data_IF_611187970529
#
_entry.id   IF_611187970529
#
_cell.length_a   1.000
_cell.length_b   1.000
_cell.length_c   1.000
_cell.angle_alpha   90.00
_cell.angle_beta   90.00
_cell.angle_gamma   90.00
#
_symmetry.space_group_name_H-M   'P 1'
#
loop_
_entity.id
_entity.type
_entity.pdbx_description
1 polymer ?
#
# COMPACT_ATOMS: atom_id res chain seq x y z
N UNK A 1 -7.84 -16.30 6.53
CA UNK A 1 -8.34 -16.88 5.54
C UNK A 1 -7.36 -16.81 4.46
N UNK A 2 -7.98 -16.95 2.93
CA UNK A 2 -6.90 -16.92 2.19
C UNK A 2 -5.87 -15.79 1.93
N UNK A 3 -6.63 -14.52 1.94
CA UNK A 3 -5.95 -13.18 2.24
C UNK A 3 -4.73 -12.86 2.98
N UNK A 4 -4.75 -13.94 4.21
CA UNK A 4 -3.84 -13.65 5.29
C UNK A 4 -2.55 -14.81 4.77
N UNK A 5 -2.60 -15.86 3.93
CA UNK A 5 -2.20 -17.06 3.68
C UNK A 5 -1.30 -16.18 2.22
N UNK A 6 -1.80 -15.87 1.64
CA UNK A 6 -1.07 -15.08 0.27
C UNK A 6 -0.42 -13.92 1.07
N UNK A 7 -0.66 -13.42 2.07
CA UNK A 7 0.58 -11.82 2.44
C UNK A 7 1.35 -12.67 3.59
N UNK A 8 1.43 -13.65 4.08
CA UNK A 8 2.15 -15.03 4.35
C UNK A 8 3.28 -15.20 3.99
N UNK A 9 3.26 -15.73 2.25
CA UNK A 9 4.01 -16.06 1.25
C UNK A 9 4.54 -14.80 0.81
N UNK A 10 3.82 -13.61 1.00
CA UNK A 10 4.48 -12.49 0.05
C UNK A 10 5.95 -12.02 1.25
N UNK A 11 5.05 -11.42 2.89
CA UNK A 11 6.33 -11.83 3.40
C UNK A 11 7.60 -12.80 3.52
N UNK A 12 7.15 -14.24 3.57
CA UNK A 12 8.75 -15.02 3.42
C UNK A 12 9.12 -14.94 1.97
N UNK A 13 9.07 -14.23 0.74
CA UNK A 13 9.72 -13.69 0.22
C UNK A 13 10.29 -12.56 -0.02
N UNK A 14 10.66 -12.31 1.34
CA UNK A 14 10.74 -10.67 1.31
C UNK A 14 10.39 -9.61 0.75
N UNK A 15 8.76 -9.50 0.58
CA UNK A 15 8.36 -8.00 0.01
C UNK A 15 7.81 -7.57 0.94
N UNK A 16 7.73 -6.19 0.66
CA UNK A 16 7.12 -5.03 0.96
C UNK A 16 5.63 -5.21 1.28
N UNK A 17 4.79 -5.37 2.39
CA UNK A 17 3.76 -5.47 2.63
C UNK A 17 3.13 -4.81 3.37
N UNK A 18 1.59 -4.63 3.15
CA UNK A 18 1.21 -3.37 4.53
C UNK A 18 -0.71 -4.24 3.80
N UNK A 19 -1.08 -4.67 5.69
CA UNK A 19 -2.17 -4.94 5.47
C UNK A 19 -2.97 -4.05 6.37
N UNK A 20 -4.42 -3.98 5.78
CA UNK A 20 -5.46 -3.25 6.33
C UNK A 20 -6.27 -3.70 6.28
N UNK A 21 -7.71 -3.49 7.05
CA UNK A 21 -9.20 -4.05 7.40
C UNK A 21 -9.47 -2.38 6.90
N UNK A 22 -10.59 -2.51 5.75
CA UNK A 22 -11.32 -1.03 6.21
C UNK A 22 -12.59 -1.51 6.83
N UNK A 23 -13.58 -0.55 6.62
CA UNK A 23 -14.08 -0.60 7.77
C UNK A 23 -15.25 0.56 7.15
N UNK A 24 -17.33 0.22 7.46
CA UNK A 24 -17.89 1.05 7.03
C UNK A 24 -18.32 2.27 7.72
N UNK A 25 -17.30 2.48 8.89
CA UNK A 25 -18.11 3.93 9.76
C UNK A 25 -17.10 4.61 9.84
N UNK A 26 -17.59 5.77 8.87
CA UNK A 26 -16.34 6.71 8.52
C UNK A 26 -16.19 7.43 9.66
N UNK A 27 -15.92 7.36 10.78
CA UNK A 27 -15.24 8.07 11.58
C UNK A 27 -14.12 6.96 11.83
N UNK A 28 -13.65 6.09 11.35
CA UNK A 28 -12.71 5.49 11.38
C UNK A 28 -11.75 5.14 10.14
N UNK A 29 -11.93 6.13 9.13
CA UNK A 29 -11.33 6.06 7.85
C UNK A 29 -9.94 6.75 8.11
N UNK A 30 -9.57 7.52 9.80
CA UNK A 30 -8.77 8.09 9.52
C UNK A 30 -8.20 6.92 10.35
N UNK A 31 -8.49 6.18 10.94
CA UNK A 31 -7.59 5.11 11.37
C UNK A 31 -6.72 4.12 10.58
N UNK A 32 -7.78 3.95 9.31
CA UNK A 32 -7.25 3.46 7.87
C UNK A 32 -5.78 3.52 7.67
N UNK A 33 -5.97 4.68 7.75
CA UNK A 33 -4.85 5.85 7.38
C UNK A 33 -3.39 5.71 7.79
N UNK A 34 -3.70 5.81 9.47
CA UNK A 34 -2.85 5.83 10.12
C UNK A 34 -2.44 4.14 10.24
N UNK A 35 -2.99 3.04 10.22
CA UNK A 35 -2.63 2.02 10.09
C UNK A 35 -2.14 1.41 8.34
N UNK A 36 -2.37 2.17 7.96
CA UNK A 36 -1.73 1.87 6.40
C UNK A 36 -0.39 2.65 6.50
N UNK A 37 -0.04 3.63 7.19
CA UNK A 37 1.54 4.24 7.62
C UNK A 37 2.18 3.04 8.37
N UNK A 38 1.00 2.89 9.75
CA UNK A 38 2.05 2.28 10.53
C UNK A 38 2.64 0.65 9.89
N UNK A 39 2.04 0.00 9.12
CA UNK A 39 2.22 -1.10 8.55
C UNK A 39 3.41 -1.45 7.39
N UNK A 40 3.14 0.41 6.59
CA UNK A 40 4.05 0.15 5.67
C UNK A 40 5.72 0.35 6.34
N UNK A 41 5.60 1.26 7.68
CA UNK A 41 6.91 1.86 8.64
C UNK A 41 7.36 0.47 9.25
N UNK A 42 6.54 -0.62 9.31
CA UNK A 42 6.75 -1.98 10.14
C UNK A 42 7.45 -2.62 9.03
N UNK A 43 6.65 -2.81 8.23
CA UNK A 43 7.11 -3.61 7.39
C UNK A 43 8.51 -3.38 6.73
N UNK A 44 9.04 -2.19 6.08
CA UNK A 44 10.24 -1.81 5.88
C UNK A 44 11.03 -1.64 6.90
N UNK A 45 10.77 -1.48 8.51
CA UNK A 45 11.90 -1.59 9.21
C UNK A 45 12.30 -3.13 9.56
N UNK A 46 11.51 -3.99 9.19
CA UNK A 46 11.90 -5.19 8.83
C UNK A 46 12.29 -5.84 7.84
N UNK A 47 12.27 -5.22 6.88
CA UNK A 47 13.08 -5.38 5.97
C UNK A 47 14.79 -4.96 5.96
N UNK A 48 14.89 -3.55 6.39
CA UNK A 48 16.19 -3.01 6.62
C UNK A 48 17.02 -3.38 7.74
N UNK A 49 16.20 -4.21 9.02
CA UNK A 49 17.19 -4.78 9.85
C UNK A 49 17.26 -6.06 9.36
N UNK A 50 17.00 -6.81 8.72
CA UNK A 50 16.86 -7.87 8.05
C UNK A 50 17.96 -7.90 7.15
N UNK A 51 18.62 -6.69 6.71
CA UNK A 51 19.10 -5.94 5.45
C UNK A 51 18.93 -6.91 4.12
N UNK A 52 17.44 -7.21 3.88
CA UNK A 52 16.82 -7.72 2.54
C UNK A 52 16.77 -7.86 1.65
N UNK A 53 16.89 -6.06 1.35
CA UNK A 53 16.76 -5.02 0.22
C UNK A 53 17.87 -4.08 0.46
N UNK A 54 19.14 -4.64 -0.88
CA UNK A 54 19.76 -3.55 -1.13
C UNK A 54 19.62 -1.87 -1.28
N UNK A 55 18.37 -1.86 -1.84
CA UNK A 55 17.81 -0.46 -1.98
C UNK A 55 17.21 0.64 -0.81
N UNK A 56 16.52 -0.37 0.17
CA UNK A 56 15.65 -0.53 1.21
C UNK A 56 16.19 1.30 1.97
N UNK A 57 17.54 1.30 1.67
CA UNK A 57 17.54 2.69 2.84
C UNK A 57 17.33 4.22 1.41
N UNK A 58 17.24 4.18 0.12
CA UNK A 58 16.51 4.81 -0.53
C UNK A 58 15.30 5.47 -0.54
N UNK A 59 14.04 4.18 0.20
CA UNK A 59 12.80 4.77 0.36
C UNK A 59 12.15 4.84 1.66
N UNK A 60 13.07 4.63 2.89
CA UNK A 60 12.92 5.08 4.11
C UNK A 60 12.69 6.52 4.14
N UNK A 61 13.48 7.42 3.55
CA UNK A 61 12.62 9.27 3.47
C UNK A 61 11.26 8.77 3.14
N UNK A 62 10.97 8.89 2.23
CA UNK A 62 9.73 8.93 1.44
C UNK A 62 9.07 8.43 1.98
N UNK A 63 8.67 6.57 2.66
CA UNK A 63 8.05 6.28 3.24
C UNK A 63 7.74 7.32 4.68
N UNK A 64 9.12 7.81 5.95
CA UNK A 64 8.78 8.46 6.48
C UNK A 64 7.79 9.74 6.41
N UNK A 65 7.95 10.61 5.71
CA UNK A 65 7.25 11.68 4.82
C UNK A 65 6.09 11.40 4.57
N UNK A 66 5.78 9.97 3.99
CA UNK A 66 4.29 9.59 3.93
C UNK A 66 3.57 9.44 4.93
N UNK A 67 3.79 8.67 5.92
CA UNK A 67 3.61 8.35 7.03
C UNK A 67 3.46 9.62 7.96
N UNK A 68 4.16 10.17 8.15
CA UNK A 68 3.76 11.51 8.94
C UNK A 68 2.75 12.34 8.25
N UNK A 69 2.70 13.03 7.26
CA UNK A 69 1.13 13.26 6.56
C UNK A 69 -0.50 12.34 7.03
N UNK A 70 0.40 11.18 7.26
CA UNK A 70 -0.59 10.59 7.63
C UNK A 70 -1.06 10.74 9.52
N UNK A 71 -0.32 11.39 10.05
CA UNK A 71 -0.29 11.61 11.54
C UNK A 71 0.14 9.99 12.25
N UNK A 72 1.35 9.62 11.44
CA UNK A 72 2.39 8.48 12.21
C UNK A 72 3.63 8.66 12.40
N UNK A 73 3.82 9.55 13.76
CA UNK A 73 5.11 10.30 14.13
C UNK A 73 6.04 8.77 14.88
N UNK A 74 5.40 7.84 14.80
CA UNK A 74 6.24 6.59 15.92
C UNK A 74 7.04 6.33 15.46
N UNK A 75 7.77 6.35 14.24
CA UNK A 75 8.99 5.73 14.37
C UNK A 75 10.49 6.41 13.52
N UNK A 76 11.45 6.45 14.54
CA UNK A 76 12.11 7.01 14.04
C UNK A 76 13.66 5.72 13.46
N UNK A 77 13.29 6.01 12.26
CA UNK A 77 14.77 5.09 11.78
C UNK A 77 15.81 6.11 11.72
N UNK A 78 16.79 5.28 12.73
CA UNK A 78 17.82 6.21 13.34
C UNK A 78 18.31 7.13 12.46
N UNK A 79 18.59 7.74 13.77
CA UNK A 79 18.60 9.75 13.71
C UNK A 79 19.43 10.36 12.68
N UNK A 80 19.89 9.59 11.74
CA UNK A 80 20.34 9.75 10.31
C UNK A 80 19.93 10.10 9.26
N UNK A 81 18.10 9.54 8.89
CA UNK A 81 17.78 9.53 7.74
C UNK A 81 16.99 11.07 8.03
N UNK A 82 17.45 11.57 7.12
CA UNK A 82 16.60 12.96 6.27
C UNK A 82 15.20 12.75 5.80
N UNK A 83 14.73 13.09 6.57
CA UNK A 83 13.47 13.27 5.51
C UNK A 83 13.52 13.83 4.01
N UNK A 84 13.17 13.33 3.37
CA UNK A 84 13.02 14.04 1.72
C UNK A 84 12.03 14.62 2.10
N UNK A 85 11.95 16.20 1.77
CA UNK A 85 10.68 16.58 1.75
C UNK A 85 10.35 16.30 -0.20
N UNK A 86 9.09 16.99 -0.62
CA UNK A 86 8.62 17.42 -1.68
C UNK A 86 8.48 15.66 -2.55
N UNK A 87 8.18 14.44 -2.14
CA UNK A 87 7.83 13.55 -2.43
C UNK A 87 6.86 12.36 -1.32
N UNK A 88 5.52 12.47 -1.81
CA UNK A 88 4.76 12.10 -1.05
C UNK A 88 4.29 12.57 0.53
N UNK A 89 4.43 13.72 0.83
CA UNK A 89 4.17 15.02 1.74
C UNK A 89 3.36 16.12 1.08
N UNK A 90 2.71 16.25 -0.32
CA UNK A 90 1.98 17.15 -0.40
C UNK A 90 0.56 17.60 0.27
N UNK A 91 -0.09 16.41 1.14
CA UNK A 91 -1.18 16.71 1.90
C UNK A 91 -2.19 15.62 1.17
N UNK A 92 -1.95 15.81 -0.44
CA UNK A 92 -3.23 15.11 -0.79
C UNK A 92 -3.22 13.66 -1.52
N UNK A 93 -3.39 13.07 -0.71
CA UNK A 93 -3.70 11.60 -0.43
C UNK A 93 -3.22 10.62 -2.02
N UNK A 94 -4.13 11.09 -2.75
CA UNK A 94 -3.89 10.23 -4.22
C UNK A 94 -2.44 10.66 -4.85
N UNK A 95 -1.84 11.83 -4.57
CA UNK A 95 -0.93 12.27 -4.86
C UNK A 95 0.38 11.52 -4.02
N UNK A 96 0.06 12.15 -3.16
CA UNK A 96 1.04 11.35 -2.52
C UNK A 96 1.39 9.94 -2.10
N UNK A 97 0.33 9.03 -2.32
CA UNK A 97 0.23 7.51 -2.33
C UNK A 97 0.80 7.08 -3.46
N UNK A 98 0.60 7.88 -4.87
CA UNK A 98 1.22 7.34 -6.26
C UNK A 98 2.93 7.58 -6.47
N UNK A 99 2.90 8.67 -5.22
CA UNK A 99 4.48 8.78 -5.57
C UNK A 99 5.14 8.04 -4.65
N UNK A 100 4.74 7.44 -3.57
CA UNK A 100 5.02 6.72 -2.84
C UNK A 100 5.11 5.54 -3.04
N UNK A 101 4.10 4.76 -3.88
CA UNK A 101 4.00 3.52 -4.43
C UNK A 101 5.17 3.35 -5.70
N UNK A 102 5.43 4.32 -6.82
CA UNK A 102 6.03 4.26 -7.72
C UNK A 102 7.70 4.51 -7.11
N UNK A 103 8.11 5.39 -6.43
CA UNK A 103 9.35 4.97 -5.43
C UNK A 103 9.92 3.95 -4.81
N UNK A 104 9.03 2.96 -3.80
CA UNK A 104 8.90 1.80 -3.25
C UNK A 104 9.02 0.64 -4.06
N UNK A 105 8.26 0.44 -4.90
CA UNK A 105 8.22 -0.39 -6.00
C UNK A 105 8.98 -0.04 -7.26
N UNK A 106 9.74 1.00 -7.53
CA UNK A 106 10.67 0.98 -8.09
C UNK A 106 12.40 0.77 -7.06
N UNK A 107 12.33 0.41 -6.40
CA UNK A 107 13.22 0.45 -5.97
C UNK A 107 13.14 -0.99 -5.27
N UNK A 108 12.21 -1.71 -5.35
CA UNK A 108 11.95 -3.59 -5.11
C UNK A 108 12.32 -3.70 -6.46
N UNK A 109 12.37 -3.32 -7.23
CA UNK A 109 11.96 -3.92 -8.89
C UNK A 109 13.68 -3.85 -9.24
N UNK A 110 14.64 -2.85 -8.64
CA UNK A 110 16.30 -3.27 -8.54
C UNK A 110 16.63 -4.31 -7.75
N UNK A 111 15.86 -4.76 -6.67
CA UNK A 111 15.93 -5.98 -5.66
C UNK A 111 15.47 -6.93 -5.97
N UNK A 112 14.88 -7.34 -6.94
CA UNK A 112 13.59 -8.89 -7.34
C UNK A 112 12.85 -8.87 -6.59
N UNK A 113 12.20 -7.60 -5.72
CA UNK A 113 11.26 -7.71 -4.74
C UNK A 113 9.58 -6.85 -5.12
N UNK A 114 8.98 -6.92 -4.42
CA UNK A 114 8.12 -6.22 -4.64
C UNK A 114 7.17 -5.31 -3.47
N UNK A 115 6.04 -4.59 -3.45
CA UNK A 115 5.65 -3.99 -2.67
C UNK A 115 3.80 -4.48 -2.78
N UNK A 116 3.47 -4.78 -1.62
CA UNK A 116 1.97 -5.50 -1.88
C UNK A 116 0.90 -5.01 -0.76
N UNK A 117 -0.01 -4.81 -0.98
CA UNK A 117 -1.04 -4.14 0.02
C UNK A 117 -2.20 -5.19 -0.17
N UNK A 118 -2.42 -5.90 1.24
CA UNK A 118 -3.79 -6.56 1.47
C UNK A 118 -4.95 -6.03 2.32
N UNK A 119 -5.73 -5.57 1.41
CA UNK A 119 -6.95 -5.02 2.20
C UNK A 119 -8.26 -6.05 1.98
N UNK A 120 -8.57 -6.33 3.41
CA UNK A 120 -9.79 -6.77 3.49
C UNK A 120 -10.85 -6.08 3.85
N UNK A 121 -12.22 -6.39 3.35
CA UNK A 121 -13.19 -5.65 3.43
C UNK A 121 -13.47 -4.09 2.64
N UNK A 122 -12.64 -4.56 1.64
CA UNK A 122 -11.69 -3.12 0.51
C UNK A 122 -13.55 -2.99 0.00
N UNK A 123 -14.59 -3.05 -0.20
CA UNK A 123 -15.85 -2.28 -0.82
C UNK A 123 -15.83 -1.01 0.63
N UNK A 124 -15.67 -0.80 1.92
CA UNK A 124 -15.59 0.10 2.89
C UNK A 124 -14.68 0.86 2.94
N UNK A 125 -13.71 1.19 1.56
CA UNK A 125 -12.79 2.32 2.02
C UNK A 125 -13.51 3.13 1.72
N UNK A 126 -13.37 4.47 1.99
CA UNK A 126 -13.31 5.92 1.54
C UNK A 126 -12.69 6.36 -0.17
N UNK A 127 -13.94 6.89 -0.13
CA UNK A 127 -13.87 6.92 -1.93
C UNK A 127 -12.32 8.06 -2.40
N UNK A 128 -11.64 8.71 -1.50
CA UNK A 128 -10.78 8.99 -1.49
C UNK A 128 -9.28 8.06 -1.73
N UNK A 129 -9.21 7.23 -0.59
CA UNK A 129 -8.47 5.92 -0.84
C UNK A 129 -8.08 5.19 -1.80
N UNK A 130 -9.80 5.17 -1.93
CA UNK A 130 -10.09 3.91 -3.52
C UNK A 130 -9.49 4.64 -4.32
N UNK A 131 -9.78 5.91 -4.85
CA UNK A 131 -9.48 5.96 -5.80
C UNK A 131 -8.17 6.83 -5.82
N UNK A 132 -7.17 6.48 -4.49
CA UNK A 132 -5.86 6.62 -4.82
C UNK A 132 -5.45 5.47 -4.94
N UNK A 133 -5.90 4.32 -4.33
CA UNK A 133 -5.36 2.90 -4.63
C UNK A 133 -5.38 2.47 -6.32
N UNK A 134 -6.51 2.97 -6.73
CA UNK A 134 -6.67 2.66 -8.58
C UNK A 134 -5.76 3.66 -9.16
N UNK A 135 -5.36 4.65 -8.73
CA UNK A 135 -4.57 5.56 -9.59
C UNK A 135 -3.05 4.94 -9.22
N UNK A 136 -2.75 4.90 -8.59
CA UNK A 136 -1.58 3.98 -7.77
C UNK A 136 -1.11 2.85 -8.32
N UNK A 137 -2.06 2.09 -8.35
CA UNK A 137 -2.51 0.95 -8.94
C UNK A 137 -1.84 0.81 -10.79
N UNK A 138 -2.84 1.78 -11.04
CA UNK A 138 -2.34 2.02 -13.08
C UNK A 138 -1.37 2.34 -13.09
N UNK A 139 -1.06 3.47 -12.32
CA UNK A 139 0.53 4.18 -12.93
C UNK A 139 1.82 3.10 -13.09
N UNK A 140 1.81 2.49 -11.68
CA UNK A 140 2.62 1.33 -11.48
C UNK A 140 2.85 -0.01 -12.56
N UNK A 141 1.49 0.06 -12.72
CA UNK A 141 0.99 -0.86 -14.12
C UNK A 141 1.43 -0.41 -15.89
N UNK A 142 1.45 0.92 -16.03
CA UNK A 142 2.35 1.65 -17.08
C UNK A 142 3.33 1.41 -16.92
N UNK A 143 3.79 1.69 -15.58
CA UNK A 143 5.74 1.32 -15.73
C UNK A 143 6.70 0.16 -15.72
N UNK A 144 5.87 -0.81 -15.38
CA UNK A 144 5.94 -2.09 -15.26
C UNK A 144 6.38 -2.24 -13.86
N UNK A 145 6.44 -1.93 -12.93
CA UNK A 145 6.73 -1.88 -11.49
C UNK A 145 5.99 -2.61 -10.46
N UNK A 146 6.57 -3.15 -9.38
CA UNK A 146 5.71 -4.41 -9.08
C UNK A 146 5.12 -3.85 -8.03
N UNK A 147 4.18 -3.60 -8.07
CA UNK A 147 2.98 -3.23 -7.10
C UNK A 147 1.84 -4.01 -7.06
N UNK A 148 1.39 -4.58 -6.46
CA UNK A 148 0.10 -5.50 -6.64
C UNK A 148 -1.17 -5.22 -4.67
N UNK A 149 -2.30 -5.33 -5.56
CA UNK A 149 -2.94 -5.42 -4.56
C UNK A 149 -3.86 -6.54 -4.19
N UNK A 150 -4.51 -7.15 -3.30
CA UNK A 150 -4.90 -8.17 -3.06
C UNK A 150 -5.89 -8.10 -1.95
N UNK A 151 -7.45 -7.51 -2.78
CA UNK A 151 -8.40 -7.42 -2.12
C UNK A 151 -9.37 -8.42 -1.78
N UNK A 152 -9.99 -8.40 -0.53
CA UNK A 152 -11.30 -9.41 -0.03
C UNK A 152 -12.33 -8.35 0.04
N UNK A 153 -13.99 -9.12 -0.18
CA UNK A 153 -14.53 -8.04 0.27
C UNK A 153 -16.21 -8.83 -0.36
N UNK A 154 -16.85 -7.90 -0.35
CA UNK A 154 -18.25 -8.43 -0.87
C UNK A 154 -18.64 -8.67 -2.38
N UNK A 155 -19.35 -9.28 -2.81
CA UNK A 155 -19.80 -9.66 -4.07
C UNK A 155 -20.06 -8.23 -5.19
N UNK A 156 -20.47 -6.80 -3.97
CA UNK A 156 -20.54 -5.60 -4.84
C UNK A 156 -19.43 -5.06 -5.02
N UNK A 157 -17.89 -5.76 -4.83
CA UNK A 157 -16.94 -5.18 -4.84
C UNK A 157 -16.22 -4.49 -6.35
N UNK A 158 -16.73 -5.46 -6.78
CA UNK A 158 -16.34 -5.00 -8.47
C UNK A 158 -17.30 -3.24 -9.02
N UNK A 159 -18.46 -3.56 -8.86
CA UNK A 159 -19.33 -2.48 -8.89
C UNK A 159 -18.44 -0.99 -7.97
N UNK A 160 -18.28 -1.50 -6.98
CA UNK A 160 -17.72 -0.14 -6.55
C UNK A 160 -16.65 0.37 -6.51
N UNK A 161 -15.60 -0.84 -7.10
CA UNK A 161 -14.10 -0.28 -8.03
C UNK A 161 -14.92 0.55 -9.50
N UNK A 162 -15.58 -0.08 -9.85
CA UNK A 162 -16.12 0.73 -11.95
C UNK A 162 -16.59 1.70 -11.19
N UNK A 163 -17.08 2.42 -10.24
CA UNK A 163 -17.73 3.28 -9.81
C UNK A 163 -16.65 4.87 -9.40
N UNK A 164 -15.78 4.40 -8.94
CA UNK A 164 -14.43 5.05 -8.82
C UNK A 164 -14.08 5.31 -9.78
N UNK A 165 -13.43 4.27 -10.69
CA UNK A 165 -12.73 4.89 -12.49
C UNK A 165 -12.93 3.51 -12.84
N UNK A 166 -13.72 3.99 -14.03
CA UNK A 166 -14.12 3.15 -15.07
C UNK A 166 -13.03 2.45 -15.66
N UNK A 167 -11.90 2.63 -15.52
CA UNK A 167 -10.76 1.39 -16.26
C UNK A 167 -10.82 0.30 -14.75
N UNK A 168 -10.82 0.97 -13.50
CA UNK A 168 -10.67 -0.22 -12.68
C UNK A 168 -11.17 -1.28 -13.16
N UNK A 169 -12.35 -2.38 -13.43
CA UNK A 169 -12.39 -3.46 -14.28
C UNK A 169 -11.40 -4.37 -14.70
N UNK A 170 -10.55 -3.24 -15.42
CA UNK A 170 -9.53 -3.62 -16.39
C UNK A 170 -7.90 -3.87 -15.20
N UNK A 171 -7.78 -3.15 -14.56
CA UNK A 171 -6.92 -3.13 -13.34
C UNK A 171 -6.80 -4.79 -12.28
N UNK A 172 -7.98 -5.36 -11.98
CA UNK A 172 -8.44 -6.44 -11.33
C UNK A 172 -8.58 -7.63 -11.96
N UNK A 173 -8.29 -8.73 -11.62
CA UNK A 173 -8.72 -9.63 -11.61
C UNK A 173 -9.76 -10.15 -10.77
N UNK A 174 -10.86 -10.43 -10.92
CA UNK A 174 -11.85 -11.03 -9.91
C UNK A 174 -12.30 -12.51 -9.92
N UNK A 175 -11.87 -12.99 -8.36
CA UNK A 175 -12.04 -14.67 -8.27
C UNK A 175 -13.41 -14.67 -7.02
N UNK A 176 -14.60 -15.14 -7.80
CA UNK A 176 -15.22 -15.56 -6.38
C UNK A 176 -14.78 -17.04 -5.70
N UNK A 177 -14.57 -16.72 -4.39
CA UNK A 177 -14.26 -17.75 -3.35
C UNK A 177 -15.55 -18.38 -2.85
N UNK A 178 -16.37 -19.24 -2.91
CA UNK A 178 -17.16 -20.44 -2.41
C UNK A 178 -17.17 -20.29 -0.68
N UNK A 179 -18.30 -21.45 -0.28
CA UNK A 179 -17.97 -21.45 1.10
C UNK A 179 -17.13 -22.43 1.27
N UNK A 180 -15.80 -21.96 2.48
CA UNK A 180 -14.74 -23.16 3.02
C UNK A 180 -15.21 -23.77 3.27
#
# INVERSE_FOLDING_TARGET
GLLAEIARKAEAADWLTVRIEATSDKKNNKHVRTRLARELTQSARKISVRKRWKHILDILPVINAFSTTLGFTGVSFNADIKTQTGRGDSGVLELDLEELVLDVSAAAHKDGKALAFFIDEMQDLDAEMLSALITAQHQAGQRGLPFFIFGAGLPTLPAVLAQSHSYAERLFEYRSIGAL
#
